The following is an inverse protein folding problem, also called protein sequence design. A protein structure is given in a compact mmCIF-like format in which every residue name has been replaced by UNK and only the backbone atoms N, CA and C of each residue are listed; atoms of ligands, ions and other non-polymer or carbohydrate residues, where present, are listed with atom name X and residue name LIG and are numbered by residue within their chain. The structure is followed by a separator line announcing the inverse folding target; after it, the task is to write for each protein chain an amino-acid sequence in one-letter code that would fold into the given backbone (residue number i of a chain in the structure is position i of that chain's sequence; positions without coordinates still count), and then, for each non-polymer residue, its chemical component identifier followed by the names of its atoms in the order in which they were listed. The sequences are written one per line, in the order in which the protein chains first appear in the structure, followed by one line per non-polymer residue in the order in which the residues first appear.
data_IF_857421402224
#
_entry.id   IF_857421402224
#
_cell.length_a   1.000
_cell.length_b   1.000
_cell.length_c   1.000
_cell.angle_alpha   90.00
_cell.angle_beta   90.00
_cell.angle_gamma   90.00
#
_symmetry.space_group_name_H-M   'P 1'
#
loop_
_entity.id
_entity.type
_entity.pdbx_description
1 polymer ?
#
# COMPACT_ATOMS: atom_id res chain seq x y z
N UNK A 1 -49.78 -0.61 20.07
CA UNK A 1 -49.35 -0.88 19.00
C UNK A 1 -49.07 0.49 18.09
N UNK A 2 -48.93 1.59 18.04
CA UNK A 2 -48.38 3.05 17.29
C UNK A 2 -47.10 3.24 18.54
N UNK A 3 -46.61 2.71 19.20
CA UNK A 3 -45.71 3.34 20.00
C UNK A 3 -44.52 2.38 20.24
N UNK A 4 -44.67 0.97 19.45
CA UNK A 4 -43.49 0.10 18.70
C UNK A 4 -43.06 0.50 17.34
N UNK A 5 -44.02 0.80 16.47
CA UNK A 5 -43.27 1.08 15.16
C UNK A 5 -42.69 2.47 15.15
N UNK A 6 -42.52 3.03 16.51
CA UNK A 6 -41.92 4.36 16.16
C UNK A 6 -40.41 3.92 16.55
N UNK A 7 -40.28 3.05 17.65
CA UNK A 7 -39.28 2.66 18.42
C UNK A 7 -38.29 2.10 17.08
N UNK A 8 -38.75 1.40 16.26
CA UNK A 8 -38.24 0.55 14.66
C UNK A 8 -37.39 1.46 13.71
N UNK A 9 -38.34 2.88 13.84
CA UNK A 9 -37.74 3.82 12.99
C UNK A 9 -36.81 4.75 13.25
N UNK A 10 -36.16 4.53 14.28
CA UNK A 10 -35.21 5.21 15.11
C UNK A 10 -33.62 4.24 14.99
N UNK A 11 -34.12 3.23 14.92
CA UNK A 11 -32.98 1.97 14.63
C UNK A 11 -32.30 1.79 13.51
N UNK A 12 -33.01 2.26 12.63
CA UNK A 12 -32.79 2.28 11.10
C UNK A 12 -31.51 3.61 11.04
N UNK A 13 -31.53 4.26 11.19
CA UNK A 13 -30.84 5.64 10.94
C UNK A 13 -29.33 5.36 12.18
N UNK A 14 -28.99 4.30 12.69
CA UNK A 14 -27.98 3.95 13.75
C UNK A 14 -27.06 2.98 13.13
N UNK A 15 -26.97 2.61 11.84
CA UNK A 15 -26.22 1.80 10.90
C UNK A 15 -25.22 2.63 10.03
N UNK A 16 -24.93 4.23 10.14
CA UNK A 16 -24.51 4.66 8.74
C UNK A 16 -23.03 5.00 9.53
N UNK A 17 -21.98 3.64 9.30
CA UNK A 17 -20.58 3.93 9.43
C UNK A 17 -20.50 5.69 8.54
N UNK A 18 -19.45 6.12 9.31
CA UNK A 18 -18.86 7.21 8.84
C UNK A 18 -17.42 6.85 8.27
N UNK A 19 -17.35 6.27 6.75
CA UNK A 19 -16.26 5.76 6.42
C UNK A 19 -15.69 7.07 5.25
N UNK A 20 -14.75 7.34 5.13
CA UNK A 20 -13.87 7.68 3.52
C UNK A 20 -14.66 6.75 1.89
N UNK A 21 -15.69 7.81 1.94
CA UNK A 21 -15.84 6.78 0.18
C UNK A 21 -15.31 7.43 -0.84
N UNK A 22 -14.12 6.45 -1.34
CA UNK A 22 -13.45 7.06 -2.17
C UNK A 22 -13.63 5.89 -3.33
N UNK A 23 -15.17 5.13 -3.05
CA UNK A 23 -15.34 4.03 -4.43
C UNK A 23 -14.19 2.89 -4.12
N UNK A 24 -13.30 3.09 -3.32
CA UNK A 24 -12.27 1.85 -3.06
C UNK A 24 -12.75 0.71 -1.70
N UNK A 25 -12.24 -0.11 -1.68
CA UNK A 25 -12.16 -0.75 -0.16
C UNK A 25 -13.82 -1.05 -0.11
N UNK A 26 -14.62 -1.78 -0.71
CA UNK A 26 -15.89 -2.20 -0.66
C UNK A 26 -15.88 -3.53 -0.20
N UNK A 27 -14.84 -4.26 -0.72
CA UNK A 27 -14.27 -5.65 0.63
C UNK A 27 -12.84 -5.27 0.74
N UNK A 28 -12.28 -6.21 1.98
CA UNK A 28 -11.18 -5.98 2.42
C UNK A 28 -9.78 -6.37 1.22
N UNK A 29 -9.10 -5.23 1.23
CA UNK A 29 -7.92 -5.96 0.31
C UNK A 29 -6.92 -6.97 0.23
N UNK A 30 -6.93 -7.94 -0.75
CA UNK A 30 -6.10 -9.13 -0.32
C UNK A 30 -4.69 -9.12 -1.31
N UNK A 31 -3.09 -9.19 -0.95
CA UNK A 31 -2.23 -9.42 -1.34
C UNK A 31 -0.80 -9.85 -0.54
N UNK A 32 -0.16 -9.34 -0.74
CA UNK A 32 0.94 -9.33 -0.25
C UNK A 32 1.71 -8.47 0.21
N UNK A 33 2.65 -8.64 1.43
CA UNK A 33 3.70 -7.33 1.55
C UNK A 33 4.89 -8.11 2.00
N UNK A 34 5.79 -7.27 1.82
CA UNK A 34 7.60 -7.72 2.10
C UNK A 34 8.11 -7.78 3.25
N UNK A 35 7.41 -6.91 4.41
CA UNK A 35 8.11 -7.13 5.73
C UNK A 35 8.05 -8.33 6.68
N UNK A 36 7.28 -8.89 7.08
CA UNK A 36 7.18 -10.03 7.69
C UNK A 36 8.13 -10.94 7.18
N UNK A 37 8.77 -11.51 5.87
CA UNK A 37 9.82 -12.18 5.30
C UNK A 37 11.25 -11.92 5.42
N UNK A 38 11.27 -10.24 4.78
CA UNK A 38 12.35 -9.61 4.12
C UNK A 38 12.31 -8.44 4.79
N UNK A 39 12.00 -8.32 5.62
CA UNK A 39 12.32 -6.68 6.14
C UNK A 39 12.86 -5.35 5.32
N UNK A 40 14.12 -5.36 5.54
CA UNK A 40 14.87 -4.18 4.45
C UNK A 40 15.78 -5.15 3.76
N UNK A 41 16.03 -6.10 3.53
CA UNK A 41 16.92 -7.18 2.26
C UNK A 41 15.38 -7.61 1.20
N UNK A 42 15.20 -6.11 0.27
CA UNK A 42 14.26 -6.02 -0.64
C UNK A 42 14.61 -5.62 -1.71
N UNK A 43 14.60 -5.64 -2.43
CA UNK A 43 15.13 -5.18 -4.40
C UNK A 43 14.10 -5.27 -5.07
N UNK A 44 14.11 -4.04 -6.08
CA UNK A 44 13.21 -4.40 -7.48
C UNK A 44 13.63 -5.94 -7.87
N UNK A 45 14.11 -6.61 -7.91
CA UNK A 45 14.47 -8.21 -8.82
C UNK A 45 13.56 -9.02 -7.68
N UNK A 46 13.66 -8.95 -6.27
CA UNK A 46 13.04 -9.48 -5.60
C UNK A 46 11.58 -9.63 -5.86
N UNK A 47 11.29 -8.59 -5.65
CA UNK A 47 9.23 -7.72 -6.21
C UNK A 47 9.24 -8.27 -7.29
N UNK A 48 10.01 -8.06 -8.35
CA UNK A 48 9.37 -8.62 -9.66
C UNK A 48 9.02 -10.34 -9.91
N UNK A 49 10.13 -11.00 -8.92
CA UNK A 49 9.75 -12.30 -8.65
C UNK A 49 8.84 -12.62 -7.72
N UNK A 50 8.00 -11.98 -6.74
CA UNK A 50 7.80 -12.05 -6.03
C UNK A 50 6.08 -12.31 -6.79
N UNK A 51 6.09 -11.22 -7.59
CA UNK A 51 4.86 -10.87 -8.23
C UNK A 51 4.53 -11.30 -9.21
N UNK A 52 5.52 -11.96 -9.67
CA UNK A 52 5.29 -13.45 -11.03
C UNK A 52 4.81 -14.67 -9.95
N UNK A 53 5.73 -14.87 -8.73
CA UNK A 53 5.32 -16.31 -8.17
C UNK A 53 3.59 -16.02 -7.89
N UNK A 54 3.07 -14.87 -7.52
CA UNK A 54 1.87 -14.84 -7.14
C UNK A 54 0.49 -15.23 -8.52
N UNK A 55 0.99 -14.75 -9.50
CA UNK A 55 0.53 -15.09 -11.06
C UNK A 55 0.85 -16.86 -11.74
N UNK A 56 2.16 -17.06 -10.59
CA UNK A 56 2.46 -18.37 -11.46
C UNK A 56 1.96 -19.54 -10.36
N UNK A 57 1.38 -19.11 -9.06
CA UNK A 57 1.03 -20.06 -8.49
C UNK A 57 -0.42 -20.06 -8.02
N UNK A 58 -0.94 -19.29 -9.31
CA UNK A 58 -2.64 -18.80 -9.14
C UNK A 58 -3.42 -18.00 -7.72
N UNK A 59 -2.37 -17.20 -7.36
CA UNK A 59 -3.03 -16.75 -5.72
C UNK A 59 -4.43 -15.35 -6.37
N UNK A 60 -3.22 -14.48 -7.58
CA UNK A 60 -4.42 -13.84 -8.31
C UNK A 60 -6.01 -14.33 -8.13
N UNK A 61 -6.01 -15.49 -9.11
CA UNK A 61 -7.48 -15.91 -9.31
C UNK A 61 -8.25 -16.25 -7.29
N UNK A 62 -7.53 -16.06 -7.03
CA UNK A 62 -8.26 -15.92 -5.47
C UNK A 62 -8.46 -14.82 -4.74
N UNK A 63 -8.09 -13.76 -5.15
CA UNK A 63 -7.90 -12.27 -5.15
C UNK A 63 -6.75 -11.20 -4.79
N UNK A 64 -5.67 -12.20 -4.28
CA UNK A 64 -4.50 -11.54 -4.18
C UNK A 64 -3.94 -10.75 -4.90
N UNK A 65 -4.20 -9.34 -5.57
CA UNK A 65 -3.82 -8.51 -6.18
C UNK A 65 -2.68 -7.49 -5.91
N UNK A 66 -2.82 -7.40 -4.48
CA UNK A 66 -1.63 -6.01 -3.89
C UNK A 66 -0.31 -7.08 -4.12
N UNK A 67 0.55 -5.99 -4.66
CA UNK A 67 2.00 -6.42 -4.09
C UNK A 67 2.88 -4.72 -3.79
N UNK A 68 2.57 -5.44 -2.40
CA UNK A 68 2.68 -3.63 -1.20
C UNK A 68 4.60 -4.12 -1.06
N UNK A 69 5.31 -2.93 -1.44
CA UNK A 69 6.43 -3.24 -0.49
C UNK A 69 6.24 -1.99 0.24
N UNK A 70 7.07 -2.67 1.43
CA UNK A 70 7.13 -1.77 3.11
C UNK A 70 8.70 -1.19 3.12
N UNK A 71 8.85 -0.52 4.47
CA UNK A 71 10.18 0.28 4.71
C UNK A 71 11.15 -0.41 3.70
N UNK A 72 12.17 0.48 3.60
CA UNK A 72 13.55 -0.16 3.10
C UNK A 72 13.76 0.37 1.60
N UNK A 73 12.50 0.93 1.09
CA UNK A 73 12.51 0.87 -0.98
C UNK A 73 13.16 2.44 -0.79
N UNK A 74 13.08 3.20 -0.18
CA UNK A 74 13.83 4.65 -0.84
C UNK A 74 15.08 5.02 -0.51
N UNK A 75 15.72 5.72 -0.87
CA UNK A 75 17.01 6.54 -0.35
C UNK A 75 17.04 6.85 1.01
N UNK A 76 18.07 6.89 1.52
CA UNK A 76 18.30 7.61 2.94
C UNK A 76 17.94 8.85 3.45
N UNK A 77 17.89 9.52 2.35
CA UNK A 77 17.51 10.92 2.11
C UNK A 77 16.60 11.46 1.16
N UNK A 78 16.07 12.95 1.32
CA UNK A 78 15.51 13.69 0.33
C UNK A 78 16.41 14.26 -1.04
N UNK A 79 15.46 14.12 -1.80
CA UNK A 79 16.68 15.20 -3.19
C UNK A 79 16.65 16.78 -2.42
N UNK A 80 17.42 17.68 -3.12
CA UNK A 80 17.32 18.78 -2.63
C UNK A 80 16.29 19.57 -3.10
N UNK A 81 15.26 19.01 -4.00
CA UNK A 81 14.15 19.51 -4.24
C UNK A 81 12.63 19.09 -3.08
N UNK A 82 12.93 18.51 -1.96
CA UNK A 82 12.34 17.91 -1.06
C UNK A 82 12.03 16.71 -1.43
N UNK A 83 11.87 15.60 -2.74
CA UNK A 83 11.22 14.57 -3.04
C UNK A 83 11.84 13.31 -2.37
N UNK A 84 10.98 12.33 -1.95
CA UNK A 84 11.80 10.96 -1.57
C UNK A 84 12.15 10.41 -2.70
N UNK A 85 13.41 9.99 -2.99
CA UNK A 85 13.79 8.84 -4.31
C UNK A 85 13.69 7.92 -3.82
N UNK A 86 13.76 6.49 -4.91
CA UNK A 86 14.11 5.14 -4.92
C UNK A 86 15.68 4.83 -4.33
N UNK A 87 15.97 4.10 -3.66
CA UNK A 87 17.29 3.35 -3.38
C UNK A 87 17.78 3.17 -4.56
N UNK A 88 18.80 3.96 -5.48
CA UNK A 88 19.26 3.16 -6.66
C UNK A 88 19.94 2.11 -6.89
N UNK A 89 20.74 1.63 -6.06
CA UNK A 89 20.79 0.10 -5.67
C UNK A 89 20.24 -0.42 -5.74
N UNK A 90 18.91 -0.99 -4.70
CA UNK A 90 17.81 -1.78 -4.82
C UNK A 90 17.00 -1.61 -5.76
N UNK A 91 16.76 0.10 -5.93
CA UNK A 91 15.53 0.41 -6.93
C UNK A 91 15.98 1.19 -7.39
N UNK A 92 16.61 0.52 -9.00
CA UNK A 92 17.06 1.58 -9.34
C UNK A 92 16.04 2.21 -10.51
N UNK A 93 14.94 1.25 -10.71
CA UNK A 93 13.85 1.79 -12.11
C UNK A 93 12.57 1.12 -11.29
N UNK A 94 12.26 2.28 -10.57
CA UNK A 94 10.67 1.91 -9.67
C UNK A 94 9.72 2.24 -10.46
N UNK A 95 9.88 3.16 -11.82
CA UNK A 95 8.82 2.88 -12.55
C UNK A 95 8.40 1.66 -13.61
N UNK A 96 9.52 1.44 -13.93
CA UNK A 96 9.51 0.24 -14.74
C UNK A 96 9.47 -1.08 -13.99
N UNK A 97 9.40 -1.44 -11.98
CA UNK A 97 9.09 -2.23 -11.66
C UNK A 97 7.16 -1.64 -11.55
N UNK A 98 6.89 -0.97 -11.39
CA UNK A 98 5.53 -0.72 -11.08
C UNK A 98 4.71 -0.75 -12.38
N UNK A 99 4.95 -0.55 -13.66
CA UNK A 99 4.72 -1.16 -15.14
C UNK A 99 4.85 -2.00 -15.35
N UNK A 100 6.09 -3.24 -14.60
CA UNK A 100 5.83 -4.74 -14.74
C UNK A 100 4.80 -5.56 -13.95
N UNK A 101 4.43 -4.82 -12.50
CA UNK A 101 3.33 -5.02 -11.93
C UNK A 101 1.96 -5.05 -12.29
N UNK A 102 1.68 -3.92 -13.18
CA UNK A 102 0.92 -3.78 -13.85
C UNK A 102 0.44 -4.97 -14.58
N UNK A 103 1.33 -4.83 -15.39
CA UNK A 103 1.79 -6.06 -16.64
C UNK A 103 0.82 -7.29 -16.69
N UNK A 104 1.42 -7.62 -14.94
CA UNK A 104 0.69 -8.63 -14.24
C UNK A 104 -0.79 -8.91 -14.49
N UNK A 105 -1.28 -7.79 -14.51
CA UNK A 105 -2.50 -7.78 -13.85
C UNK A 105 -3.07 -7.15 -12.22
N UNK A 106 -2.00 -7.42 -11.66
CA UNK A 106 -1.65 -6.79 -10.12
C UNK A 106 -1.95 -5.40 -10.10
N UNK A 107 -1.99 -5.23 -8.45
CA UNK A 107 -1.63 -3.31 -8.15
C UNK A 107 -0.91 -3.01 -7.10
N UNK A 108 0.35 -2.19 -7.39
CA UNK A 108 1.42 -1.69 -6.83
C UNK A 108 0.93 -0.87 -5.18
N UNK A 109 1.44 -1.59 -3.68
CA UNK A 109 1.86 -0.71 -3.04
C UNK A 109 2.83 -0.64 -2.75
N UNK A 110 3.30 1.04 -2.11
CA UNK A 110 4.11 1.73 -1.44
C UNK A 110 4.34 2.10 -0.03
N UNK A 111 4.94 1.89 0.41
CA UNK A 111 4.72 2.84 2.71
C UNK A 111 5.25 3.69 2.67
N UNK A 112 4.69 5.05 3.21
CA UNK A 112 5.85 5.92 3.83
C UNK A 112 5.22 6.05 5.27
N UNK A 113 5.24 7.02 5.89
CA UNK A 113 5.40 6.96 7.64
C UNK A 113 4.92 8.85 7.92
N UNK A 114 3.83 8.81 8.70
CA UNK A 114 3.22 10.18 9.23
C UNK A 114 4.39 10.35 10.61
N UNK A 115 5.46 10.62 9.96
CA UNK A 115 6.43 11.38 10.85
C UNK A 115 7.84 11.59 9.77
N UNK A 116 8.84 12.48 10.26
CA UNK A 116 10.02 13.14 10.01
C UNK A 116 10.82 11.56 9.04
N UNK A 117 10.79 10.40 9.96
CA UNK A 117 11.81 9.09 9.83
C UNK A 117 10.19 8.05 9.46
N UNK A 118 10.39 6.54 8.74
CA UNK A 118 9.94 5.57 9.03
C UNK A 118 10.44 5.09 9.51
N UNK A 119 9.65 4.38 10.45
CA UNK A 119 10.01 2.92 11.28
C UNK A 119 11.29 2.14 11.28
N UNK A 120 12.06 2.38 10.11
CA UNK A 120 13.25 1.89 9.77
C UNK A 120 13.98 2.79 10.79
N UNK A 121 13.67 3.97 10.94
CA UNK A 121 14.83 5.19 11.53
C UNK A 121 15.82 5.37 10.43
N UNK A 122 15.89 5.30 9.36
CA UNK A 122 17.37 5.82 8.21
C UNK A 122 16.27 6.10 7.32
N UNK A 123 14.95 6.43 6.82
CA UNK A 123 14.39 6.90 5.59
C UNK A 123 13.55 8.03 5.66
N UNK A 124 13.36 9.17 4.82
CA UNK A 124 12.03 9.85 5.06
C UNK A 124 11.18 9.44 5.11
N UNK A 125 10.11 10.07 6.09
CA UNK A 125 9.05 10.16 6.10
C UNK A 125 8.30 11.49 5.62
N UNK A 126 6.83 11.66 5.40
CA UNK A 126 6.52 12.40 4.81
C UNK A 126 5.57 13.39 5.77
N UNK A 127 5.74 13.43 7.13
CA UNK A 127 5.83 14.98 7.84
C UNK A 127 5.78 16.04 6.72
N UNK A 128 5.01 16.82 6.71
CA UNK A 128 5.48 18.49 6.36
C UNK A 128 5.59 18.04 4.81
N UNK A 129 5.63 16.77 4.24
CA UNK A 129 5.64 16.83 2.72
C UNK A 129 4.34 15.87 1.65
N UNK A 130 3.55 15.87 2.51
CA UNK A 130 2.33 14.94 2.08
C UNK A 130 1.25 15.34 0.62
N UNK A 131 1.79 16.62 0.71
CA UNK A 131 1.35 17.16 -1.06
C UNK A 131 2.27 16.78 -2.18
N UNK A 132 3.25 16.74 -1.80
CA UNK A 132 4.41 16.32 -2.67
C UNK A 132 4.81 14.93 -2.80
N UNK A 133 4.46 14.38 -2.02
CA UNK A 133 5.18 12.52 -1.83
C UNK A 133 3.59 11.99 -1.79
#
# INVERSE_FOLDING_TARGET
MAVFMSFCLLLLFLNQSLALDNGLGLTPQMGWNSWNHFHCNVSQDLIKATAKAMIDKGLDKHGYQYVNIDNCWAASSRASDGSIRSNPVTFPDMKGLIDYVHSLGLKFGLYSDAGTKTCADHQPGSLGYETQD
#
